data_IF_927588242035
#
_entry.id   IF_927588242035
#
_cell.length_a   1.000
_cell.length_b   1.000
_cell.length_c   1.000
_cell.angle_alpha   90.00
_cell.angle_beta   90.00
_cell.angle_gamma   90.00
#
_symmetry.space_group_name_H-M   'P 1'
#
loop_
_entity.id
_entity.type
_entity.pdbx_description
1 polymer ?
#
# COMPACT_ATOMS: atom_id res chain seq x y z
N UNK A 1 32.60 -1.70 10.74
CA UNK A 1 31.83 -1.47 9.62
C UNK A 1 32.06 -2.13 8.40
N UNK A 2 31.23 -3.48 8.59
CA UNK A 2 31.24 -4.45 8.03
C UNK A 2 30.13 -4.71 7.15
N UNK A 3 30.10 -4.67 5.71
CA UNK A 3 29.72 -4.73 4.59
C UNK A 3 29.37 -6.06 4.39
N UNK A 4 28.54 -6.37 4.73
CA UNK A 4 27.04 -7.31 4.67
C UNK A 4 26.64 -7.11 3.16
N UNK A 5 27.78 -8.01 1.71
CA UNK A 5 26.80 -8.36 0.83
C UNK A 5 25.29 -9.27 0.60
N UNK A 6 24.25 -8.42 0.65
CA UNK A 6 22.68 -8.80 0.25
C UNK A 6 23.08 -10.02 -0.49
N UNK A 7 22.99 -11.05 0.06
CA UNK A 7 23.11 -12.00 -0.62
C UNK A 7 21.24 -12.30 -0.93
N UNK A 8 21.42 -12.80 -2.30
CA UNK A 8 19.29 -12.92 -2.93
C UNK A 8 18.62 -13.98 -2.06
N UNK A 9 19.48 -14.65 -1.62
CA UNK A 9 18.76 -15.36 -0.22
C UNK A 9 17.91 -14.60 0.98
N UNK A 10 19.47 -13.86 1.32
CA UNK A 10 18.97 -12.74 2.63
C UNK A 10 17.26 -11.97 2.12
N UNK A 11 17.64 -11.33 0.67
CA UNK A 11 16.28 -10.42 0.03
C UNK A 11 15.07 -11.19 -0.01
N UNK A 12 15.25 -12.29 -0.18
CA UNK A 12 13.90 -13.00 -0.09
C UNK A 12 13.78 -13.41 1.19
N UNK A 13 13.94 -13.96 2.07
CA UNK A 13 14.19 -14.14 3.26
C UNK A 13 13.24 -12.79 4.13
N UNK A 14 13.89 -11.71 3.99
CA UNK A 14 13.55 -10.65 4.48
C UNK A 14 11.99 -9.88 3.54
N UNK A 15 12.10 -10.63 2.48
CA UNK A 15 10.54 -10.24 2.01
C UNK A 15 9.16 -11.11 2.32
N UNK A 16 9.88 -12.31 2.47
CA UNK A 16 8.68 -13.36 3.58
C UNK A 16 8.36 -12.72 4.51
N UNK A 17 9.38 -12.05 5.02
CA UNK A 17 9.45 -11.46 6.57
C UNK A 17 8.34 -10.29 6.84
N UNK A 18 8.92 -9.76 5.48
CA UNK A 18 7.99 -8.27 5.53
C UNK A 18 6.36 -8.56 5.14
N UNK A 19 6.27 -9.49 4.32
CA UNK A 19 5.01 -10.21 3.92
C UNK A 19 4.17 -10.70 4.90
N UNK A 20 4.64 -11.23 6.06
CA UNK A 20 4.47 -11.88 6.99
C UNK A 20 3.89 -10.98 8.17
N UNK A 21 4.30 -9.74 8.36
CA UNK A 21 3.71 -8.69 9.51
C UNK A 21 4.57 -9.07 10.03
N UNK A 22 5.54 -9.58 10.63
CA UNK A 22 6.32 -9.68 12.02
C UNK A 22 6.56 -8.74 12.77
N UNK A 23 6.25 -8.54 14.18
CA UNK A 23 6.58 -7.20 15.12
C UNK A 23 8.25 -6.76 15.31
N UNK A 24 8.49 -5.74 14.39
CA UNK A 24 9.62 -5.29 14.30
C UNK A 24 9.76 -3.73 15.11
N UNK A 25 10.81 -3.70 15.97
CA UNK A 25 11.03 -2.18 16.12
C UNK A 25 12.09 -1.43 15.24
N UNK A 26 11.12 -0.58 13.99
CA UNK A 26 11.87 -0.04 13.68
C UNK A 26 12.28 1.58 13.76
N UNK A 27 12.48 2.04 15.11
CA UNK A 27 12.90 3.35 15.58
C UNK A 27 14.01 3.11 15.68
N UNK A 28 14.68 1.63 15.83
CA UNK A 28 16.12 1.45 16.64
C UNK A 28 17.05 0.53 14.93
N UNK A 29 17.69 0.78 14.60
CA UNK A 29 18.77 -0.07 13.54
C UNK A 29 18.90 0.48 12.17
N UNK A 30 18.88 -0.04 10.69
CA UNK A 30 18.63 0.39 9.78
C UNK A 30 17.57 1.41 8.97
N UNK A 31 17.56 2.18 8.70
CA UNK A 31 16.76 3.24 7.65
C UNK A 31 16.41 2.38 6.74
N UNK A 32 17.69 1.87 5.71
CA UNK A 32 17.78 0.90 4.46
C UNK A 32 16.67 -0.56 4.82
N UNK A 33 16.89 -1.00 5.72
CA UNK A 33 15.76 -2.12 6.21
C UNK A 33 14.21 -1.64 6.04
N UNK A 34 14.54 -0.50 7.62
CA UNK A 34 13.03 -0.45 7.55
C UNK A 34 12.32 -0.18 6.22
N UNK A 35 12.73 0.91 5.42
CA UNK A 35 12.04 1.20 4.10
C UNK A 35 11.62 0.02 3.27
N UNK A 36 12.73 -0.63 3.47
CA UNK A 36 12.34 -2.04 2.54
C UNK A 36 11.30 -2.79 2.83
N UNK A 37 11.35 -2.98 4.79
CA UNK A 37 10.19 -4.13 5.30
C UNK A 37 8.70 -3.09 5.20
N UNK A 38 9.01 -1.99 5.15
CA UNK A 38 7.54 -1.19 5.16
C UNK A 38 7.15 -0.68 3.36
N UNK A 39 7.77 -0.88 2.84
CA UNK A 39 7.27 -0.29 1.27
C UNK A 39 7.05 -2.07 0.55
N UNK A 40 7.01 -2.73 1.28
CA UNK A 40 6.71 -4.50 0.75
C UNK A 40 5.14 -4.39 0.73
N UNK A 41 4.97 -4.46 1.96
CA UNK A 41 3.12 -4.65 2.58
C UNK A 41 2.63 -3.48 1.97
N UNK A 42 2.94 -2.43 1.76
CA UNK A 42 2.33 -1.27 1.26
C UNK A 42 2.14 -0.92 -0.55
N UNK A 43 3.01 -1.51 -1.11
CA UNK A 43 2.71 -1.74 -2.29
C UNK A 43 2.00 -3.22 -3.05
N UNK A 44 2.08 -4.21 -2.12
CA UNK A 44 1.02 -5.29 -1.70
C UNK A 44 -0.03 -4.76 -1.66
N UNK A 45 -1.15 -3.98 -1.22
CA UNK A 45 -1.97 -3.20 -0.47
C UNK A 45 -2.53 -2.45 -2.16
N UNK A 46 -1.08 -1.88 -2.43
CA UNK A 46 -1.62 -0.94 -3.99
C UNK A 46 -2.19 -1.53 -4.61
N UNK A 47 -1.27 -2.67 -5.01
CA UNK A 47 -1.58 -3.84 -5.96
C UNK A 47 -2.83 -4.89 -6.12
N UNK A 48 -3.32 -5.01 -4.81
CA UNK A 48 -4.54 -5.78 -4.66
C UNK A 48 -5.88 -4.72 -4.77
N UNK A 49 -5.46 -3.25 -4.01
CA UNK A 49 -6.72 -2.19 -4.69
C UNK A 49 -7.16 -1.91 -5.84
N UNK A 50 -5.72 -2.26 -6.59
CA UNK A 50 -5.98 -1.79 -8.51
C UNK A 50 -6.66 -3.27 -9.15
N UNK A 51 -6.10 -4.36 -8.50
CA UNK A 51 -6.64 -5.30 -9.16
C UNK A 51 -8.27 -5.84 -8.80
N UNK A 52 -8.71 -5.18 -7.69
CA UNK A 52 -9.84 -5.30 -7.18
C UNK A 52 -11.10 -4.39 -8.26
N UNK A 53 -10.23 -3.23 -8.19
CA UNK A 53 -11.10 -2.20 -9.40
C UNK A 53 -11.05 -2.68 -10.37
N UNK A 54 -10.17 -3.33 -11.32
CA UNK A 54 -9.84 -3.78 -12.32
C UNK A 54 -11.55 -5.41 -12.27
N UNK A 55 -11.16 -6.07 -11.56
CA UNK A 55 -12.29 -7.01 -11.18
C UNK A 55 -13.66 -6.82 -11.40
N UNK A 56 -13.77 -5.61 -10.18
CA UNK A 56 -14.49 -4.69 -10.23
C UNK A 56 -16.15 -4.33 -11.45
N UNK A 57 -15.02 -3.42 -12.02
CA UNK A 57 -15.40 -2.63 -13.24
C UNK A 57 -15.63 -4.24 -14.30
N UNK A 58 -14.88 -4.93 -14.43
CA UNK A 58 -15.15 -5.64 -15.51
C UNK A 58 -16.54 -6.61 -15.07
N UNK A 59 -16.71 -6.59 -14.09
CA UNK A 59 -18.39 -7.68 -13.56
C UNK A 59 -19.53 -6.68 -13.64
N UNK A 60 -19.32 -4.98 -13.19
CA UNK A 60 -20.09 -4.47 -13.58
C UNK A 60 -20.71 -3.90 -14.75
N UNK A 61 -19.37 -3.70 -15.38
CA UNK A 61 -19.78 -3.67 -16.96
C UNK A 61 -20.79 -4.77 -17.85
N UNK A 62 -20.94 -5.90 -17.61
CA UNK A 62 -21.90 -6.52 -17.98
C UNK A 62 -23.22 -6.37 -17.31
N UNK A 63 -23.86 -5.76 -15.99
CA UNK A 63 -24.67 -5.05 -15.93
C UNK A 63 -25.38 -4.38 -16.72
N UNK A 64 -24.54 -3.05 -16.53
CA UNK A 64 -24.85 -1.43 -17.67
C UNK A 64 -23.77 -0.62 -17.28
N UNK A 65 -23.79 -0.26 -18.87
CA UNK A 65 -22.89 0.81 -18.94
C UNK A 65 -22.78 2.21 -18.25
N UNK A 66 -24.19 2.24 -17.80
CA UNK A 66 -24.45 3.41 -16.79
C UNK A 66 -24.15 3.21 -15.51
N UNK A 67 -24.01 2.01 -15.06
CA UNK A 67 -23.63 1.29 -13.87
C UNK A 67 -21.86 1.67 -13.77
N UNK A 68 -21.12 1.65 -14.19
CA UNK A 68 -19.67 1.41 -14.77
C UNK A 68 -19.29 2.96 -15.14
N UNK A 69 -20.53 3.97 -15.38
CA UNK A 69 -20.17 5.35 -15.34
C UNK A 69 -20.46 6.07 -13.93
N UNK A 70 -21.16 5.63 -13.04
CA UNK A 70 -21.83 5.96 -11.41
C UNK A 70 -20.87 5.37 -10.83
N UNK A 71 -20.01 4.01 -10.60
CA UNK A 71 -18.73 3.68 -10.19
C UNK A 71 -17.36 5.15 -10.33
N UNK A 72 -17.20 5.35 -11.96
CA UNK A 72 -15.85 6.12 -11.97
C UNK A 72 -16.59 7.93 -11.68
N UNK A 73 -17.79 8.37 -11.23
CA UNK A 73 -18.01 9.27 -10.85
C UNK A 73 -17.84 9.07 -9.43
N UNK A 74 -18.64 8.42 -8.76
CA UNK A 74 -18.17 8.05 -7.02
C UNK A 74 -16.77 8.16 -6.91
N UNK A 75 -15.94 7.44 -7.21
CA UNK A 75 -15.07 7.12 -7.29
C UNK A 75 -13.65 8.44 -7.46
N UNK A 76 -14.27 9.53 -8.15
CA UNK A 76 -13.59 11.22 -8.19
C UNK A 76 -13.77 11.45 -6.91
N UNK A 77 -15.40 11.67 -6.30
CA UNK A 77 -15.84 12.07 -5.24
C UNK A 77 -15.17 11.78 -3.96
N UNK A 78 -14.73 10.53 -4.08
CA UNK A 78 -14.51 9.50 -2.68
C UNK A 78 -13.08 9.96 -3.06
N UNK A 79 -11.90 10.20 -3.98
CA UNK A 79 -10.84 11.02 -4.08
C UNK A 79 -10.83 12.23 -3.17
N UNK A 80 -11.39 12.76 -3.80
CA UNK A 80 -11.84 13.94 -2.84
C UNK A 80 -11.73 14.03 -1.01
N UNK A 81 -12.40 13.53 -0.91
CA UNK A 81 -12.70 12.81 0.77
C UNK A 81 -12.01 12.62 1.38
N UNK A 82 -11.16 11.42 0.76
CA UNK A 82 -9.89 10.78 1.32
C UNK A 82 -8.37 11.20 1.00
N UNK A 83 -8.22 13.17 0.22
CA UNK A 83 -7.71 13.80 -0.03
C UNK A 83 -7.62 14.38 1.41
N UNK A 84 -8.97 14.96 2.04
CA UNK A 84 -9.24 16.02 3.40
C UNK A 84 -9.05 14.71 4.42
N UNK A 85 -9.53 13.52 4.48
CA UNK A 85 -9.07 12.75 5.55
C UNK A 85 -7.79 12.74 5.68
N UNK A 86 -6.89 11.85 4.35
CA UNK A 86 -5.36 11.80 4.55
C UNK A 86 -4.64 13.00 5.56
N UNK A 87 -5.24 14.02 4.32
CA UNK A 87 -4.67 15.21 4.93
C UNK A 87 -4.66 16.01 6.32
N UNK A 88 -5.68 15.60 7.09
CA UNK A 88 -6.03 15.69 8.60
C UNK A 88 -5.00 14.61 8.90
N UNK A 89 -5.21 13.47 8.50
CA UNK A 89 -4.73 12.73 9.37
C UNK A 89 -3.28 12.62 9.52
N UNK A 90 -2.58 13.42 8.46
CA UNK A 90 -0.68 13.71 8.22
C UNK A 90 -0.79 14.77 9.15
N UNK A 91 -1.80 16.12 9.32
CA UNK A 91 -1.45 16.89 10.20
C UNK A 91 -1.65 16.35 11.68
N UNK A 92 -2.19 15.55 12.21
CA UNK A 92 -2.47 14.75 13.63
C UNK A 92 -0.94 14.14 14.03
N UNK A 93 -0.69 13.36 13.05
CA UNK A 93 0.92 12.58 12.73
C UNK A 93 1.73 13.60 13.29
N UNK A 94 1.28 14.66 12.56
CA UNK A 94 3.00 15.76 12.55
C UNK A 94 2.86 16.42 13.85
N UNK A 95 1.83 16.30 14.98
CA UNK A 95 1.94 17.26 16.02
C UNK A 95 2.50 16.37 17.10
N UNK A 96 2.38 15.16 16.90
CA UNK A 96 3.07 14.09 17.66
C UNK A 96 4.73 13.36 18.14
#
# INVERSE_FOLDING_TARGET
MTSQKLTIKQLFRYFKIAVAGTEQEFTTGSIRRAVFMLSIPMILEMMMESIFAVVDIFWVSKVSVNAVATIGLTESVLTLVYAVAIGLSMAATAVV
#
